data_IF_206921650781
#
_entry.id   IF_206921650781
#
_cell.length_a   1.000
_cell.length_b   1.000
_cell.length_c   1.000
_cell.angle_alpha   90.00
_cell.angle_beta   90.00
_cell.angle_gamma   90.00
#
_symmetry.space_group_name_H-M   'P 1'
#
loop_
_entity.id
_entity.type
_entity.pdbx_description
1 polymer ?
#
# COMPACT_ATOMS: atom_id res chain seq x y z
N UNK A 1 2.00 3.43 51.36
CA UNK A 1 2.06 3.36 50.05
C UNK A 1 2.07 2.43 48.74
N UNK A 2 0.98 1.21 49.45
CA UNK A 2 1.13 0.73 48.51
C UNK A 2 -0.39 1.11 47.65
N UNK A 3 -1.22 1.78 48.45
CA UNK A 3 -2.65 2.13 47.66
C UNK A 3 -2.80 3.03 46.44
N UNK A 4 -1.32 3.57 46.05
CA UNK A 4 -1.48 4.00 44.65
C UNK A 4 -0.59 3.70 43.47
N UNK A 5 -0.30 2.19 43.44
CA UNK A 5 0.39 1.07 43.10
C UNK A 5 -0.58 1.16 41.88
N UNK A 6 -1.64 0.63 41.88
CA UNK A 6 -2.94 0.51 40.79
C UNK A 6 -3.47 1.42 40.65
N UNK A 7 -3.31 2.84 40.75
CA UNK A 7 -3.48 3.86 40.40
C UNK A 7 -2.34 4.54 39.40
N UNK A 8 -1.32 4.38 39.62
CA UNK A 8 -0.06 4.36 38.85
C UNK A 8 0.31 3.39 37.76
N UNK A 9 -0.51 1.94 37.85
CA UNK A 9 -0.48 1.45 36.62
C UNK A 9 -1.58 1.36 35.85
N UNK A 10 -2.84 2.44 36.38
CA UNK A 10 -3.88 2.41 35.35
C UNK A 10 -3.38 3.79 34.53
N UNK A 11 -2.85 4.39 35.57
CA UNK A 11 -2.04 5.79 34.34
C UNK A 11 -1.18 6.00 33.23
N UNK A 12 -0.19 4.51 33.75
CA UNK A 12 0.65 4.32 33.03
C UNK A 12 -0.41 3.32 31.20
N UNK A 13 -0.88 2.67 32.20
CA UNK A 13 -1.68 1.81 31.19
C UNK A 13 -2.77 2.78 30.31
N UNK A 14 -2.95 4.08 30.96
CA UNK A 14 -4.03 4.80 30.07
C UNK A 14 -3.25 5.73 29.18
N UNK A 15 -2.01 5.74 29.48
CA UNK A 15 -0.74 6.98 28.62
C UNK A 15 -0.73 6.12 27.51
N UNK A 16 0.13 4.38 27.40
CA UNK A 16 0.62 3.88 26.88
C UNK A 16 -0.50 3.80 25.60
N UNK A 17 -2.25 3.37 26.18
CA UNK A 17 -3.43 3.24 25.34
C UNK A 17 -3.38 4.65 24.20
N UNK A 18 -3.18 5.67 24.93
CA UNK A 18 -3.27 7.01 23.88
C UNK A 18 -1.51 7.26 23.18
N UNK A 19 -0.77 6.52 23.51
CA UNK A 19 0.39 7.16 22.60
C UNK A 19 0.43 6.07 21.32
N UNK A 20 -0.46 4.75 21.78
CA UNK A 20 -0.66 4.01 20.83
C UNK A 20 -1.75 4.19 19.86
N UNK A 21 -3.01 5.16 20.60
CA UNK A 21 -3.44 6.14 19.78
C UNK A 21 -3.32 6.56 18.63
N UNK A 22 -2.41 7.55 19.14
CA UNK A 22 -1.98 8.46 18.67
C UNK A 22 -1.12 8.12 17.19
N UNK A 23 0.02 7.16 17.81
CA UNK A 23 0.73 6.65 16.35
C UNK A 23 -0.47 6.13 15.33
N UNK A 24 -1.61 4.88 15.65
CA UNK A 24 -3.11 4.22 14.88
C UNK A 24 -3.29 5.63 14.14
N UNK A 25 -3.45 6.86 14.91
CA UNK A 25 -4.51 7.69 14.07
C UNK A 25 -3.38 8.68 13.34
N UNK A 26 -2.56 8.78 13.67
CA UNK A 26 -0.99 9.43 12.25
C UNK A 26 -0.80 8.37 11.34
N UNK A 27 -0.88 7.36 11.37
CA UNK A 27 -1.00 6.03 10.07
C UNK A 27 -2.22 6.20 9.20
N UNK A 28 -3.26 6.37 10.33
CA UNK A 28 -4.76 6.21 9.68
C UNK A 28 -5.00 7.64 9.03
N UNK A 29 -4.31 8.79 9.66
CA UNK A 29 -4.05 10.51 9.00
C UNK A 29 -3.12 9.89 7.13
N UNK A 30 -2.56 9.18 7.30
CA UNK A 30 -1.39 8.93 6.61
C UNK A 30 -2.72 8.39 5.29
N UNK A 31 -2.90 7.23 5.59
CA UNK A 31 -3.83 6.64 4.60
C UNK A 31 -4.94 7.35 4.51
N UNK A 32 -5.34 8.54 4.88
CA UNK A 32 -6.86 8.71 4.81
C UNK A 32 -6.19 10.03 3.35
N UNK A 33 -5.28 10.38 3.37
CA UNK A 33 -4.42 11.43 2.24
C UNK A 33 -4.43 10.79 0.81
N UNK A 34 -4.15 9.33 0.88
CA UNK A 34 -4.05 8.62 -0.42
C UNK A 34 -5.70 8.62 -1.03
N UNK A 35 -5.51 8.61 -2.42
CA UNK A 35 -6.59 8.38 -3.25
C UNK A 35 -6.97 7.05 -3.10
N UNK A 36 -8.50 6.92 -2.66
CA UNK A 36 -8.96 5.91 -2.62
C UNK A 36 -8.46 4.49 -3.84
N UNK A 37 -7.56 3.87 -3.91
CA UNK A 37 -7.71 2.56 -5.05
C UNK A 37 -7.82 1.45 -4.42
N UNK A 38 -8.41 0.71 -6.00
CA UNK A 38 -8.09 -0.96 -5.78
C UNK A 38 -7.07 -1.28 -7.25
N UNK A 39 -6.37 -2.25 -6.41
CA UNK A 39 -5.07 -2.78 -7.25
C UNK A 39 -5.68 -4.10 -8.15
N UNK A 40 -5.64 -4.11 -9.22
CA UNK A 40 -5.86 -5.72 -9.86
C UNK A 40 -4.65 -5.99 -10.48
N UNK A 41 -4.19 -7.16 -10.22
CA UNK A 41 -2.98 -8.21 -10.17
C UNK A 41 -3.20 -9.18 -11.53
N UNK A 42 -2.29 -9.33 -12.54
CA UNK A 42 -2.33 -10.49 -13.10
C UNK A 42 -0.92 -10.55 -13.21
N UNK A 43 -1.42 -12.37 -13.47
CA UNK A 43 0.44 -13.38 -13.21
C UNK A 43 -0.20 -14.14 -14.55
N UNK A 44 -1.08 -14.89 -14.83
CA UNK A 44 -1.44 -15.64 -15.81
C UNK A 44 -1.65 -15.34 -17.21
N UNK A 45 -2.39 -13.79 -17.06
CA UNK A 45 -2.46 -12.88 -18.46
C UNK A 45 -2.57 -11.69 -18.02
N UNK A 46 -1.36 -11.13 -18.46
CA UNK A 46 -0.72 -9.79 -18.66
C UNK A 46 -1.90 -8.60 -18.96
N UNK A 47 -1.97 -7.40 -18.41
CA UNK A 47 -2.56 -6.67 -19.17
C UNK A 47 -2.14 -6.17 -20.45
N UNK A 48 -2.65 -5.92 -21.35
CA UNK A 48 -1.70 -5.55 -23.06
C UNK A 48 -1.82 -4.11 -22.93
N UNK A 49 -0.67 -3.62 -23.72
CA UNK A 49 -0.66 -2.36 -24.19
C UNK A 49 -1.91 -1.66 -25.03
N UNK A 50 -2.73 -2.92 -25.68
CA UNK A 50 -3.90 -2.65 -26.15
C UNK A 50 -5.27 -2.23 -25.06
N UNK A 51 -5.48 -3.13 -24.78
CA UNK A 51 -6.09 -2.87 -23.04
C UNK A 51 -6.17 -1.60 -23.02
N UNK A 52 -4.65 -1.34 -22.19
CA UNK A 52 -4.46 0.53 -21.72
C UNK A 52 -4.82 1.57 -22.66
N UNK A 53 -4.97 1.13 -24.20
CA UNK A 53 -5.00 2.06 -24.74
C UNK A 53 -6.50 2.15 -24.97
N UNK A 54 -7.40 1.57 -24.91
CA UNK A 54 -8.44 1.31 -24.54
C UNK A 54 -9.13 2.36 -23.56
N UNK A 55 -8.68 2.35 -22.40
CA UNK A 55 -8.74 3.10 -21.11
C UNK A 55 -8.99 4.68 -21.60
N UNK A 56 -7.56 4.78 -22.30
CA UNK A 56 -7.35 6.32 -23.07
C UNK A 56 -8.37 6.85 -23.70
N UNK A 57 -9.27 5.79 -24.57
CA UNK A 57 -9.77 6.70 -25.41
C UNK A 57 -11.19 5.87 -25.04
N UNK A 58 -11.63 6.46 -24.24
CA UNK A 58 -12.99 6.27 -23.86
C UNK A 58 -14.27 6.63 -25.13
N UNK A 59 -15.19 5.67 -24.93
CA UNK A 59 -16.76 6.18 -25.48
C UNK A 59 -17.35 7.87 -25.50
N UNK A 60 -17.39 8.59 -26.65
CA UNK A 60 -17.65 9.62 -26.76
C UNK A 60 -19.07 10.13 -25.24
N UNK A 61 -18.02 11.42 -24.62
CA UNK A 61 -18.95 12.07 -23.07
C UNK A 61 -18.48 11.95 -21.66
N UNK A 62 -17.78 10.37 -22.05
CA UNK A 62 -17.21 9.99 -20.35
C UNK A 62 -15.75 10.39 -20.36
N UNK A 63 -15.28 10.49 -19.00
CA UNK A 63 -14.13 11.04 -18.97
C UNK A 63 -13.22 9.74 -18.64
N UNK A 64 -12.04 10.21 -19.10
CA UNK A 64 -10.98 8.92 -18.92
C UNK A 64 -10.81 7.94 -17.39
N UNK A 65 -10.93 6.94 -17.31
CA UNK A 65 -10.47 6.48 -15.79
C UNK A 65 -9.01 6.75 -15.49
N UNK A 66 -8.62 7.72 -14.13
CA UNK A 66 -7.61 7.96 -13.68
C UNK A 66 -6.88 6.28 -12.64
N UNK A 67 -5.93 5.89 -13.40
CA UNK A 67 -5.25 4.68 -13.50
C UNK A 67 -3.90 4.76 -13.79
N UNK A 68 -3.03 3.76 -13.16
CA UNK A 68 -1.74 3.56 -13.33
C UNK A 68 -1.40 1.95 -13.56
N UNK A 69 -1.51 1.67 -14.82
CA UNK A 69 -0.57 0.30 -14.90
C UNK A 69 0.72 0.31 -14.96
N UNK A 70 1.33 -1.11 -14.66
CA UNK A 70 2.41 -0.99 -13.93
C UNK A 70 2.78 -2.27 -14.20
N UNK A 71 4.48 -2.95 -15.16
CA UNK A 71 5.57 -4.01 -14.90
C UNK A 71 6.30 -3.33 -14.15
N UNK A 72 6.42 -4.42 -13.03
CA UNK A 72 7.76 -4.30 -12.51
C UNK A 72 8.07 -5.74 -11.47
N UNK A 73 8.97 -6.01 -10.85
CA UNK A 73 9.82 -6.69 -9.94
C UNK A 73 11.34 -7.08 -10.51
N UNK A 74 11.58 -7.20 -12.11
CA UNK A 74 12.45 -7.55 -12.81
C UNK A 74 13.75 -6.12 -12.12
N UNK A 75 14.36 -6.72 -12.56
CA UNK A 75 15.90 -6.31 -12.08
C UNK A 75 16.84 -5.82 -13.07
N UNK A 76 16.75 -4.14 -13.46
CA UNK A 76 17.72 -4.11 -14.84
C UNK A 76 18.49 -3.47 -14.17
N UNK A 77 19.63 -3.33 -15.34
CA UNK A 77 20.64 -2.58 -15.56
C UNK A 77 20.74 -1.08 -15.47
N UNK A 78 21.02 -0.03 -15.25
CA UNK A 78 20.85 1.36 -14.88
C UNK A 78 22.46 2.03 -14.80
N UNK A 79 22.79 3.04 -15.87
CA UNK A 79 24.22 3.56 -15.82
C UNK A 79 23.86 4.72 -15.32
N UNK A 80 25.01 5.60 -14.81
CA UNK A 80 24.99 7.19 -15.08
C UNK A 80 25.76 7.18 -16.31
N UNK A 81 25.88 8.42 -16.66
CA UNK A 81 26.28 8.95 -17.82
C UNK A 81 27.73 8.72 -18.14
N UNK A 82 28.38 9.06 -17.11
CA UNK A 82 30.00 8.34 -16.56
C UNK A 82 30.32 7.52 -14.95
N UNK A 83 29.91 6.49 -15.66
CA UNK A 83 30.00 5.81 -13.87
C UNK A 83 29.49 4.12 -13.88
N UNK A 84 29.89 3.77 -13.27
CA UNK A 84 29.17 2.14 -13.16
C UNK A 84 28.16 1.60 -13.33
N UNK A 85 27.49 0.56 -13.96
CA UNK A 85 26.33 -0.08 -13.82
C UNK A 85 26.16 -0.58 -13.00
N UNK A 86 24.79 -0.24 -12.05
CA UNK A 86 24.20 -0.66 -10.62
C UNK A 86 22.44 -1.38 -11.10
N UNK A 87 22.00 -2.48 -10.53
CA UNK A 87 21.40 -3.15 -10.50
C UNK A 87 20.05 -2.46 -9.50
N UNK A 88 18.95 -2.13 -10.74
CA UNK A 88 17.94 -1.53 -9.78
C UNK A 88 16.54 -2.49 -9.73
N UNK A 89 15.69 -2.38 -9.41
CA UNK A 89 14.26 -2.68 -9.51
C UNK A 89 13.72 -1.66 -10.31
N UNK A 90 12.91 -2.34 -11.59
CA UNK A 90 12.67 -1.12 -12.14
C UNK A 90 10.97 -1.06 -11.94
N UNK A 91 10.46 0.03 -12.19
CA UNK A 91 9.09 -0.03 -12.03
C UNK A 91 8.44 0.79 -13.49
N UNK A 92 7.85 0.05 -14.74
CA UNK A 92 7.82 0.42 -16.16
C UNK A 92 6.10 1.02 -15.54
N UNK A 93 6.20 2.38 -15.98
CA UNK A 93 4.15 2.57 -15.74
C UNK A 93 3.67 3.58 -16.87
N UNK A 94 2.55 2.98 -17.07
CA UNK A 94 1.78 3.66 -17.92
C UNK A 94 0.45 4.44 -17.26
N UNK A 95 0.33 5.57 -17.46
CA UNK A 95 -0.54 6.33 -16.34
C UNK A 95 -0.36 7.11 -15.08
N UNK A 96 -1.14 7.12 -13.95
CA UNK A 96 -0.85 8.08 -13.49
C UNK A 96 0.00 7.74 -12.38
N UNK A 97 1.55 7.81 -12.19
CA UNK A 97 2.49 7.45 -11.05
C UNK A 97 2.04 7.91 -9.46
N UNK A 98 1.16 8.89 -9.62
CA UNK A 98 0.97 8.82 -8.03
C UNK A 98 0.18 8.03 -7.21
N UNK A 99 -0.70 7.04 -8.36
CA UNK A 99 -1.59 6.18 -7.65
C UNK A 99 -1.04 4.96 -7.53
N UNK A 100 0.51 5.11 -7.28
CA UNK A 100 1.86 3.52 -7.40
C UNK A 100 2.32 4.50 -5.72
N UNK A 101 2.70 5.41 -5.55
CA UNK A 101 3.57 5.99 -4.86
C UNK A 101 2.96 7.44 -3.79
N UNK A 102 3.29 6.55 -2.81
CA UNK A 102 2.37 7.46 -1.22
C UNK A 102 3.41 8.95 -1.45
N UNK A 103 2.59 9.82 -2.03
CA UNK A 103 3.11 11.42 -1.82
C UNK A 103 4.56 11.59 -0.76
N UNK A 104 4.58 11.31 0.18
CA UNK A 104 5.40 11.14 0.91
C UNK A 104 6.81 10.50 0.53
N UNK A 105 6.82 9.80 -0.18
CA UNK A 105 8.23 9.41 -0.74
C UNK A 105 8.56 9.85 -1.98
N UNK A 106 7.87 10.68 -2.41
CA UNK A 106 8.52 12.23 -3.27
C UNK A 106 9.28 13.20 -3.21
N UNK A 107 10.33 13.21 -3.62
CA UNK A 107 11.29 14.46 -3.51
C UNK A 107 11.55 14.97 -4.65
N UNK A 108 10.93 16.45 -5.08
CA UNK A 108 11.28 16.76 -5.82
C UNK A 108 9.67 16.79 -7.00
N UNK A 109 10.21 16.59 -8.33
CA UNK A 109 8.46 16.08 -9.55
C UNK A 109 8.70 14.27 -10.10
N UNK A 110 7.60 13.90 -9.63
CA UNK A 110 7.39 12.49 -10.22
C UNK A 110 7.81 13.22 -12.02
N UNK A 111 8.19 12.13 -12.82
CA UNK A 111 8.31 11.85 -14.27
C UNK A 111 6.71 12.02 -15.12
N UNK A 112 7.34 13.63 -15.78
CA UNK A 112 5.94 13.62 -16.48
C UNK A 112 6.03 12.85 -18.05
N UNK A 113 7.56 12.89 -18.47
CA UNK A 113 7.68 12.83 -19.70
C UNK A 113 8.00 10.74 -19.97
N UNK A 114 8.01 10.27 -20.82
CA UNK A 114 8.38 8.93 -21.23
C UNK A 114 10.37 9.07 -21.59
N UNK A 115 11.10 10.14 -21.38
CA UNK A 115 12.04 10.78 -20.95
C UNK A 115 13.16 11.15 -19.78
N UNK A 116 11.76 11.17 -18.83
CA UNK A 116 12.22 11.32 -17.01
C UNK A 116 12.24 10.33 -16.23
N UNK A 117 12.66 9.73 -15.34
CA UNK A 117 13.05 8.93 -14.57
C UNK A 117 12.78 9.22 -12.92
N UNK A 118 12.50 9.07 -12.05
CA UNK A 118 12.58 8.94 -10.25
C UNK A 118 13.31 7.60 -9.77
N UNK A 119 14.66 8.08 -9.19
CA UNK A 119 15.05 7.07 -8.72
C UNK A 119 15.56 7.26 -7.15
N UNK A 120 15.58 6.09 -6.43
CA UNK A 120 15.41 5.96 -5.15
C UNK A 120 16.64 6.73 -4.60
N UNK A 121 16.71 7.35 -3.36
CA UNK A 121 18.39 8.18 -2.77
C UNK A 121 19.51 7.20 -2.50
N UNK A 122 18.88 5.46 -2.11
CA UNK A 122 20.01 5.17 -1.50
C UNK A 122 20.76 4.62 -3.17
N UNK A 123 20.24 4.40 -4.13
CA UNK A 123 20.26 4.16 -5.69
C UNK A 123 21.32 5.85 -6.24
N UNK A 124 20.42 6.55 -5.95
CA UNK A 124 21.04 7.77 -6.81
C UNK A 124 22.72 8.67 -5.95
N UNK A 125 22.75 7.61 -4.29
CA UNK A 125 24.02 8.02 -3.91
C UNK A 125 24.77 6.68 -4.39
N UNK A 126 24.86 5.64 -4.90
CA UNK A 126 25.23 4.77 -5.79
C UNK A 126 25.41 4.79 -6.80
N UNK A 127 25.03 5.59 -7.75
CA UNK A 127 25.33 6.04 -8.74
C UNK A 127 25.99 7.33 -9.50
N UNK A 128 25.79 8.24 -7.92
CA UNK A 128 26.13 9.77 -8.40
C UNK A 128 26.77 10.38 -7.78
N UNK A 129 27.30 9.79 -6.56
CA UNK A 129 27.48 9.76 -5.23
C UNK A 129 26.76 10.69 -3.94
N UNK A 130 25.21 11.28 -4.32
CA UNK A 130 24.88 12.08 -4.28
C UNK A 130 23.48 11.83 -3.75
N UNK A 131 22.51 12.00 -2.90
CA UNK A 131 20.90 11.40 -2.68
C UNK A 131 20.51 12.37 -3.35
N UNK A 132 20.76 13.49 -3.72
CA UNK A 132 20.33 14.94 -4.67
C UNK A 132 20.76 14.25 -6.28
N UNK A 133 19.88 13.90 -7.34
CA UNK A 133 20.16 13.33 -8.69
C UNK A 133 19.75 14.35 -9.67
N UNK A 134 18.66 15.56 -8.92
CA UNK A 134 18.04 15.70 -10.15
C UNK A 134 18.73 16.58 -11.27
N UNK A 135 18.28 16.34 -12.65
CA UNK A 135 18.53 16.55 -13.79
C UNK A 135 20.30 15.95 -14.03
N UNK A 136 20.48 14.95 -13.45
CA UNK A 136 21.20 13.99 -14.08
C UNK A 136 20.73 13.28 -14.82
N UNK A 137 21.56 12.10 -15.90
CA UNK A 137 21.06 11.47 -16.81
C UNK A 137 21.50 10.02 -16.42
N UNK A 138 20.16 9.32 -16.19
CA UNK A 138 20.46 7.37 -16.35
C UNK A 138 20.06 7.25 -17.72
N UNK A 139 20.97 6.30 -18.21
CA UNK A 139 20.74 5.27 -18.70
C UNK A 139 20.50 4.04 -18.70
N UNK A 140 19.39 3.32 -19.53
CA UNK A 140 19.05 2.43 -19.47
C UNK A 140 18.38 1.36 -20.24
N UNK A 141 19.29 0.68 -20.92
CA UNK A 141 18.96 -0.35 -22.26
C UNK A 141 19.47 0.55 -23.21
N UNK A 142 20.55 1.47 -22.95
CA UNK A 142 20.67 2.42 -24.65
C UNK A 142 19.75 3.66 -24.09
N UNK A 143 18.91 3.69 -23.58
CA UNK A 143 17.77 4.98 -23.97
C UNK A 143 18.32 5.78 -22.65
N UNK A 144 18.40 7.05 -23.07
CA UNK A 144 19.22 7.99 -22.23
C UNK A 144 17.71 8.70 -21.45
N UNK A 145 17.82 8.86 -19.89
CA UNK A 145 16.46 9.71 -19.06
C UNK A 145 17.04 10.45 -17.85
N UNK A 146 16.37 11.71 -17.99
CA UNK A 146 16.63 12.56 -16.85
C UNK A 146 15.81 12.48 -15.60
N UNK A 147 16.91 12.56 -14.78
CA UNK A 147 16.30 12.20 -13.32
C UNK A 147 15.47 13.61 -12.99
N UNK A 148 13.70 12.86 -12.58
CA UNK A 148 13.06 14.20 -12.59
C UNK A 148 13.05 14.76 -10.69
N UNK A 149 12.93 13.22 -10.10
CA UNK A 149 13.27 12.96 -8.95
C UNK A 149 13.62 12.24 -8.02
N UNK A 150 13.37 12.19 -6.75
CA UNK A 150 13.99 11.09 -6.06
C UNK A 150 12.86 10.39 -5.58
N UNK A 151 12.97 8.98 -4.75
CA UNK A 151 12.15 8.35 -3.78
C UNK A 151 12.69 7.72 -2.61
N UNK A 152 12.03 8.04 -1.72
CA UNK A 152 12.65 8.31 -0.42
C UNK A 152 12.08 6.25 0.39
N UNK A 153 12.48 5.96 1.02
CA UNK A 153 11.96 4.46 1.94
C UNK A 153 11.52 3.46 0.51
N UNK A 154 11.64 3.54 -0.52
CA UNK A 154 12.12 2.64 -1.92
C UNK A 154 13.57 2.15 -1.63
N UNK A 155 14.04 0.62 -1.45
CA UNK A 155 15.40 0.94 -2.02
C UNK A 155 15.77 0.78 -3.57
N UNK A 156 16.52 0.47 -3.85
CA UNK A 156 17.41 0.49 -5.50
C UNK A 156 16.10 0.68 -6.15
N UNK A 157 15.32 1.27 -6.59
CA UNK A 157 14.27 1.27 -7.45
C UNK A 157 14.32 2.60 -8.16
N UNK A 158 13.79 2.16 -9.34
CA UNK A 158 13.96 3.39 -10.37
C UNK A 158 12.18 2.97 -11.25
N UNK A 159 11.99 4.49 -11.59
CA UNK A 159 10.08 4.51 -12.17
C UNK A 159 10.42 5.38 -13.33
N UNK A 160 9.71 4.49 -14.86
CA UNK A 160 9.66 5.18 -15.63
C UNK A 160 8.50 5.17 -16.36
N UNK A 161 7.86 6.29 -16.94
CA UNK A 161 7.01 6.26 -17.60
C UNK A 161 7.09 5.45 -19.25
N UNK A 162 6.56 4.54 -19.14
CA UNK A 162 6.99 4.05 -20.28
C UNK A 162 5.50 3.19 -21.37
N UNK A 163 4.94 4.08 -22.16
CA UNK A 163 3.71 3.95 -23.22
C UNK A 163 4.04 2.95 -23.84
N UNK A 164 4.80 2.81 -24.03
CA UNK A 164 5.41 1.63 -25.18
C UNK A 164 5.55 0.04 -24.16
N UNK A 165 5.53 0.07 -22.74
CA UNK A 165 5.76 -1.08 -22.17
C UNK A 165 4.49 -2.31 -22.77
N UNK A 166 4.30 -3.32 -23.96
CA UNK A 166 3.64 -4.05 -24.04
C UNK A 166 2.53 -5.15 -23.32
N UNK A 167 3.01 -5.43 -21.85
CA UNK A 167 2.60 -5.76 -21.25
C UNK A 167 2.80 -5.29 -19.46
N UNK A 168 1.56 -5.48 -18.59
CA UNK A 168 1.56 -4.97 -17.24
C UNK A 168 1.06 -6.10 -16.35
N UNK A 169 1.51 -6.28 -15.26
CA UNK A 169 1.26 -7.30 -14.35
C UNK A 169 0.51 -6.92 -12.84
N UNK A 170 0.47 -5.57 -13.01
CA UNK A 170 -0.89 -4.72 -12.35
C UNK A 170 -1.78 -3.80 -12.75
N UNK A 171 -2.72 -3.28 -12.01
CA UNK A 171 -2.97 -1.86 -12.51
C UNK A 171 -3.71 -1.24 -11.30
N UNK A 172 -2.86 -0.15 -10.71
CA UNK A 172 -3.94 0.77 -9.66
C UNK A 172 -5.01 1.86 -10.23
N UNK A 173 -6.27 1.51 -9.96
CA UNK A 173 -7.46 2.23 -10.65
C UNK A 173 -8.09 3.20 -9.16
N UNK A 174 -8.06 4.55 -9.44
CA UNK A 174 -8.25 5.41 -8.58
C UNK A 174 -10.33 4.95 -8.73
N UNK A 175 -10.50 4.54 -6.86
CA UNK A 175 -11.67 4.72 -6.45
C UNK A 175 -12.78 6.08 -6.24
N UNK A 176 -13.66 6.17 -6.76
CA UNK A 176 -14.68 7.62 -6.96
C UNK A 176 -15.22 7.70 -5.25
N UNK A 177 -15.25 8.52 -4.32
CA UNK A 177 -14.94 8.78 -2.78
C UNK A 177 -16.23 8.09 -2.61
N UNK A 178 -16.86 6.93 -1.91
CA UNK A 178 -18.09 6.48 -1.06
C UNK A 178 -18.28 5.57 -2.05
N UNK A 179 -17.94 4.98 -2.90
CA UNK A 179 -17.68 3.71 -3.28
C UNK A 179 -16.96 2.75 -2.71
N UNK A 180 -17.76 1.17 -3.18
CA UNK A 180 -16.88 -0.23 -2.56
C UNK A 180 -15.64 0.05 -3.81
N UNK A 181 -14.96 -0.40 -3.42
CA UNK A 181 -13.52 -0.65 -4.45
C UNK A 181 -13.62 -2.09 -5.27
N UNK A 182 -14.49 -3.28 -4.80
CA UNK A 182 -14.36 -4.30 -5.09
C UNK A 182 -15.15 -4.20 -6.20
N UNK A 183 -16.66 -3.88 -5.94
CA UNK A 183 -17.83 -3.25 -7.01
C UNK A 183 -17.11 -2.59 -8.02
N UNK A 184 -16.23 -1.37 -7.50
CA UNK A 184 -15.69 -0.36 -8.76
C UNK A 184 -14.84 -0.98 -9.28
N UNK A 185 -13.96 -1.92 -8.94
CA UNK A 185 -13.39 -2.88 -9.71
C UNK A 185 -13.71 -3.97 -10.48
N UNK A 186 -15.09 -4.51 -10.14
CA UNK A 186 -16.06 -5.43 -11.03
C UNK A 186 -16.64 -4.48 -11.93
N UNK A 187 -16.90 -3.49 -11.66
CA UNK A 187 -17.93 -2.42 -13.14
C UNK A 187 -17.07 -1.85 -14.23
N UNK A 188 -15.41 -1.31 -13.85
CA UNK A 188 -14.44 -1.21 -14.10
C UNK A 188 -14.10 -2.39 -15.39
N UNK A 189 -13.50 -3.70 -14.82
CA UNK A 189 -13.21 -4.53 -15.80
C UNK A 189 -14.35 -5.43 -16.59
N UNK A 190 -15.44 -5.05 -16.39
CA UNK A 190 -16.46 -5.26 -17.17
C UNK A 190 -17.40 -4.34 -18.05
N UNK A 191 -16.60 -3.09 -17.61
CA UNK A 191 -16.87 -1.76 -18.77
C UNK A 191 -15.55 -2.13 -19.85
N UNK A 192 -15.00 -1.78 -19.75
CA UNK A 192 -13.47 -2.16 -21.03
C UNK A 192 -12.81 -3.64 -21.55
N UNK A 193 -13.87 -4.45 -20.66
CA UNK A 193 -13.40 -5.77 -21.37
C UNK A 193 -11.84 -6.36 -20.64
N UNK A 194 -12.01 -5.76 -19.68
CA UNK A 194 -10.54 -6.36 -19.42
C UNK A 194 -10.31 -7.87 -19.12
N UNK A 195 -8.99 -8.13 -19.36
CA UNK A 195 -8.64 -9.88 -18.49
C UNK A 195 -9.23 -9.89 -17.14
N UNK A 196 -9.61 -10.91 -16.66
CA UNK A 196 -9.96 -11.40 -15.30
C UNK A 196 -8.43 -11.11 -14.56
N UNK A 197 -8.41 -10.40 -13.45
CA UNK A 197 -7.36 -10.81 -12.72
C UNK A 197 -6.48 -11.75 -11.68
N UNK A 198 -6.08 -12.14 -11.31
CA UNK A 198 -5.73 -13.50 -10.57
C UNK A 198 -5.41 -13.07 -9.08
N UNK A 199 -6.17 -11.65 -8.97
CA UNK A 199 -6.14 -11.00 -7.66
C UNK A 199 -6.71 -9.32 -7.69
N UNK A 200 -7.75 -9.20 -6.73
CA UNK A 200 -8.11 -7.59 -6.51
C UNK A 200 -7.72 -7.40 -4.90
N UNK A 201 -7.15 -6.17 -4.47
CA UNK A 201 -6.99 -5.30 -3.76
C UNK A 201 -7.51 -4.67 -3.63
N UNK A 202 -8.42 -3.99 -2.41
CA UNK A 202 -8.68 -2.52 -1.77
C UNK A 202 -7.78 -2.01 -1.27
N UNK A 203 -7.38 -0.89 -1.84
CA UNK A 203 -6.61 -0.04 -0.34
C UNK A 203 -7.26 1.25 0.20
N UNK A 204 -8.42 1.21 0.23
CA UNK A 204 -9.17 1.55 1.04
C UNK A 204 -9.06 1.17 2.35
N UNK A 205 -8.59 1.88 3.21
CA UNK A 205 -7.95 1.24 4.63
C UNK A 205 -8.76 0.57 5.09
N UNK A 206 -8.15 -0.40 6.03
CA UNK A 206 -8.57 -0.98 7.24
C UNK A 206 -9.65 -0.91 7.85
N UNK A 207 -9.74 0.42 8.08
CA UNK A 207 -10.66 1.38 8.87
C UNK A 207 -11.62 1.89 7.87
N UNK A 208 -12.66 1.22 7.73
CA UNK A 208 -13.50 1.98 6.88
C UNK A 208 -14.71 1.13 7.75
N UNK A 209 -15.45 1.78 8.81
CA UNK A 209 -16.68 0.90 9.42
C UNK A 209 -17.91 0.27 8.46
N UNK A 210 -17.48 1.42 7.16
CA UNK A 210 -18.73 0.63 6.36
C UNK A 210 -18.39 -0.27 5.71
N UNK A 211 -17.50 -1.24 5.56
CA UNK A 211 -17.12 -2.56 4.94
C UNK A 211 -17.63 -3.30 6.49
N UNK A 212 -17.94 -2.83 7.55
CA UNK A 212 -18.66 -3.92 8.44
C UNK A 212 -19.57 -4.44 8.22
N UNK A 213 -20.25 -4.03 6.94
CA UNK A 213 -21.68 -5.08 6.54
C UNK A 213 -21.38 -6.38 5.95
N UNK A 214 -20.20 -6.30 5.56
CA UNK A 214 -19.56 -7.91 4.77
C UNK A 214 -19.20 -8.81 6.11
N UNK A 215 -18.00 -8.19 7.09
CA UNK A 215 -17.87 -8.78 8.23
C UNK A 215 -18.28 -8.54 9.73
N UNK A 216 -19.18 -8.20 9.84
CA UNK A 216 -20.68 -7.89 10.59
C UNK A 216 -21.53 -9.15 10.58
N UNK A 217 -21.79 -10.13 11.41
CA UNK A 217 -22.54 -11.34 10.82
C UNK A 217 -23.58 -10.41 11.55
N UNK A 218 -25.43 -10.94 10.75
CA UNK A 218 -26.47 -10.37 10.80
C UNK A 218 -26.88 -11.20 12.79
N UNK A 219 -25.38 -11.99 13.26
CA UNK A 219 -26.02 -12.95 14.09
C UNK A 219 -24.52 -13.07 14.80
N UNK A 220 -23.88 -12.47 16.17
CA UNK A 220 -22.88 -12.61 16.78
C UNK A 220 -22.30 -14.16 17.07
N UNK A 221 -23.17 -15.32 17.08
CA UNK A 221 -23.32 -16.79 17.45
C UNK A 221 -23.14 -17.41 16.09
N UNK A 222 -22.94 -16.58 15.26
CA UNK A 222 -22.64 -17.35 13.44
C UNK A 222 -21.25 -17.85 13.55
N UNK A 223 -20.64 -19.12 14.21
CA UNK A 223 -19.67 -19.38 13.86
C UNK A 223 -19.20 -20.07 13.40
N UNK A 224 -19.86 -20.59 11.40
CA UNK A 224 -19.45 -21.12 10.48
C UNK A 224 -19.19 -19.65 9.78
N UNK A 225 -20.06 -18.84 9.90
CA UNK A 225 -19.58 -17.44 9.32
C UNK A 225 -17.86 -16.77 9.36
N UNK A 226 -17.98 -17.28 10.91
CA UNK A 226 -16.30 -16.77 11.14
C UNK A 226 -15.76 -17.46 10.59
N UNK A 227 -15.41 -19.07 10.45
CA UNK A 227 -14.87 -19.94 9.96
C UNK A 227 -14.72 -19.69 8.46
N UNK A 228 -15.62 -19.35 7.90
CA UNK A 228 -15.31 -19.46 6.77
C UNK A 228 -14.78 -18.03 6.04
N UNK A 229 -15.22 -16.66 6.79
CA UNK A 229 -14.05 -15.28 7.01
C UNK A 229 -13.10 -15.70 6.73
N UNK A 230 -12.61 -15.96 8.09
CA UNK A 230 -11.18 -16.32 8.22
C UNK A 230 -10.57 -17.57 7.78
N UNK A 231 -10.86 -18.54 6.97
CA UNK A 231 -10.84 -19.37 5.96
C UNK A 231 -10.39 -18.42 4.46
N UNK A 232 -11.49 -18.19 3.98
CA UNK A 232 -11.56 -16.82 3.19
C UNK A 232 -9.82 -15.46 3.11
N UNK A 233 -10.32 -15.10 4.53
CA UNK A 233 -9.21 -14.24 4.69
C UNK A 233 -7.17 -14.98 4.98
N UNK A 234 -7.34 -16.02 5.17
CA UNK A 234 -5.97 -17.40 4.59
C UNK A 234 -5.59 -17.05 3.49
N UNK A 235 -7.20 -17.31 2.44
CA UNK A 235 -6.88 -17.78 0.93
C UNK A 235 -6.07 -16.61 0.79
N UNK A 236 -6.65 -15.43 0.73
CA UNK A 236 -6.73 -14.12 0.38
C UNK A 236 -5.49 -13.94 0.22
N UNK A 237 -4.99 -14.09 2.02
CA UNK A 237 -3.90 -13.74 2.11
C UNK A 237 -2.23 -14.48 1.58
N UNK A 238 -2.46 -15.68 1.01
CA UNK A 238 -1.98 -16.82 0.60
C UNK A 238 -1.92 -16.40 -0.68
N UNK A 239 -2.39 -16.18 -1.78
CA UNK A 239 -2.77 -15.74 -2.79
C UNK A 239 -1.84 -14.25 -3.16
N UNK A 240 -2.31 -13.23 -2.11
CA UNK A 240 -1.48 -12.26 -2.06
C UNK A 240 -0.07 -12.51 -2.23
N UNK A 241 0.38 -13.48 -1.37
CA UNK A 241 2.01 -13.67 -1.08
C UNK A 241 2.54 -14.05 -2.88
N UNK A 242 1.55 -14.74 -3.43
CA UNK A 242 1.75 -15.57 -4.82
C UNK A 242 2.15 -14.04 -6.06
N UNK A 243 1.46 -12.92 -5.82
CA UNK A 243 1.35 -12.22 -6.61
C UNK A 243 2.85 -11.38 -7.09
N UNK A 244 3.08 -10.84 -8.05
CA UNK A 244 4.76 -9.72 -8.15
C UNK A 244 4.74 -8.45 -7.41
N UNK A 245 5.52 -8.88 -6.30
CA UNK A 245 5.13 -7.40 -5.00
C UNK A 245 6.45 -6.96 -5.94
N UNK A 246 6.29 -5.30 -5.80
CA UNK A 246 7.16 -4.20 -6.16
C UNK A 246 7.63 -3.58 -4.39
N UNK A 247 8.26 -2.91 -4.90
CA UNK A 247 8.68 -2.36 -3.27
C UNK A 247 8.05 -1.41 -2.62
N UNK A 248 7.14 -0.57 -3.37
CA UNK A 248 5.69 -0.11 -2.77
C UNK A 248 5.10 -0.85 -2.22
N UNK A 249 4.65 -2.05 -2.70
CA UNK A 249 3.78 -3.20 -1.64
C UNK A 249 4.49 -3.24 -0.49
N UNK A 250 5.50 -3.51 -0.52
CA UNK A 250 6.58 -3.63 1.18
C UNK A 250 6.47 -2.42 2.04
N UNK A 251 5.86 -1.08 1.36
CA UNK A 251 5.63 -0.01 2.15
C UNK A 251 4.63 -0.32 2.76
N UNK A 252 3.55 -0.97 2.15
CA UNK A 252 2.46 -1.04 2.43
C UNK A 252 1.77 -1.78 3.65
N UNK A 253 2.61 -3.55 3.00
CA UNK A 253 2.49 -3.92 4.11
C UNK A 253 3.19 -3.82 5.38
N UNK A 254 4.45 -3.26 5.67
CA UNK A 254 5.22 -2.42 6.59
C UNK A 254 4.16 -1.80 7.37
N UNK A 255 3.62 -0.66 6.84
CA UNK A 255 2.04 0.31 7.25
C UNK A 255 1.18 -0.44 7.99
N UNK A 256 0.95 -1.57 7.30
CA UNK A 256 -0.44 -2.37 7.98
C UNK A 256 0.10 -3.18 8.68
N UNK A 257 1.48 -3.75 9.19
CA UNK A 257 1.55 -4.32 10.21
C UNK A 257 2.19 -3.62 11.57
N UNK A 258 2.41 -2.18 11.21
CA UNK A 258 2.62 -1.41 12.54
C UNK A 258 1.04 -1.11 12.92
N UNK A 259 0.25 -1.05 12.44
CA UNK A 259 -1.55 -1.24 12.63
C UNK A 259 -1.64 -1.79 13.59
N UNK A 260 -1.52 -3.64 13.11
CA UNK A 260 -2.09 -4.37 13.68
C UNK A 260 -1.07 -4.59 15.20
N UNK A 261 -0.01 -4.17 14.56
CA UNK A 261 0.86 -4.69 16.43
C UNK A 261 0.41 -3.27 17.16
N UNK A 262 -0.04 -2.06 16.70
CA UNK A 262 -0.90 -1.23 17.96
C UNK A 262 -1.64 -1.59 17.96
N UNK A 263 -2.71 -2.10 17.64
CA UNK A 263 -4.25 -2.72 17.99
C UNK A 263 -3.60 -3.68 18.61
N UNK A 264 -2.82 -5.27 18.86
CA UNK A 264 -2.78 -6.42 19.61
C UNK A 264 -1.99 -5.60 21.10
N UNK A 265 -1.10 -4.40 21.23
CA UNK A 265 -0.45 -4.03 22.12
C UNK A 265 -1.68 -3.31 23.20
N UNK A 266 -2.47 -2.43 22.14
CA UNK A 266 -3.40 -1.62 23.20
C UNK A 266 -5.12 -2.89 23.69
N UNK A 267 -5.02 -3.86 23.15
CA UNK A 267 -5.83 -5.36 23.78
C UNK A 267 -4.94 -5.77 24.83
N UNK A 268 -3.83 -6.41 24.64
CA UNK A 268 -3.23 -6.95 25.51
C UNK A 268 -2.92 -6.08 26.46
N UNK A 269 -2.54 -4.64 26.80
CA UNK A 269 -2.57 -3.54 27.95
C UNK A 269 -3.94 -3.55 28.38
N UNK A 270 -4.59 -3.78 28.18
CA UNK A 270 -6.26 -3.55 28.35
C UNK A 270 -6.73 -4.60 29.39
N UNK A 271 -6.20 -6.05 29.06
CA UNK A 271 -6.48 -7.27 29.25
C UNK A 271 -5.76 -7.58 30.60
N UNK A 272 -4.70 -6.90 30.38
CA UNK A 272 -3.71 -6.22 31.57
C UNK A 272 -4.39 -6.05 32.87
N UNK A 273 -4.68 -4.66 32.60
CA UNK A 273 -5.59 -3.98 33.40
C UNK A 273 -6.68 -4.53 34.19
N UNK A 274 -7.53 -5.40 33.21
CA UNK A 274 -8.86 -6.09 34.05
C UNK A 274 -8.43 -6.92 34.87
N UNK A 275 -7.28 -7.39 34.17
CA UNK A 275 -6.52 -8.38 35.72
C UNK A 275 -5.99 -8.09 36.76
N UNK A 276 -5.53 -7.07 36.99
CA UNK A 276 -5.07 -6.19 37.97
C UNK A 276 -6.25 -6.19 38.68
N UNK A 277 -7.47 -5.75 37.85
CA UNK A 277 -8.46 -5.13 38.88
C UNK A 277 -9.44 -6.19 39.49
N UNK A 278 -9.89 -7.09 38.59
CA UNK A 278 -10.12 -8.75 39.01
C UNK A 278 -9.41 -8.74 40.80
N UNK A 279 -8.13 -9.37 40.35
CA UNK A 279 -7.59 -9.97 41.23
C UNK A 279 -7.23 -8.69 42.88
N UNK A 280 -7.64 -7.30 42.56
CA UNK A 280 -7.54 -6.25 43.33
C UNK A 280 -9.03 -6.40 43.75
N UNK A 281 -9.87 -6.32 43.16
CA UNK A 281 -11.57 -6.45 43.77
C UNK A 281 -12.10 -7.77 44.32
N UNK A 282 -11.10 -8.60 44.33
CA UNK A 282 -10.98 -10.33 44.73
C UNK A 282 -10.35 -10.30 46.25
N UNK A 283 -9.25 -9.62 46.20
CA UNK A 283 -8.39 -9.11 48.09
C UNK A 283 -9.77 -8.48 48.44
N UNK A 284 -9.98 -7.54 47.86
CA UNK A 284 -10.59 -6.85 49.15
C UNK A 284 -12.09 -7.01 49.68
N UNK A 285 -12.61 -8.20 48.30
CA UNK A 285 -13.82 -8.99 49.04
C UNK A 285 -13.32 -10.40 50.32
N UNK A 286 -12.29 -10.48 50.28
CA UNK A 286 -11.65 -11.12 51.06
C UNK A 286 -11.31 -11.07 52.59
N UNK A 287 -11.49 -9.34 52.52
CA UNK A 287 -10.55 -8.56 53.78
C UNK A 287 -11.72 -8.22 54.06
N UNK A 288 -13.36 -8.49 53.53
CA UNK A 288 -14.24 -8.34 54.72
C UNK A 288 -15.16 -9.19 55.16
#
# INVERSE_FOLDING_TARGET
>A
MKRYLPLAALFIALLLALLGWRTTSSLIAREYRRPQTVSLRWKTQALTAGDCRRLEEPAQDEAPPVYAAWAGGERLLVEPRNGREELAQALLVRGEISLLLPQETVLGNLPQSNLECAVSEDLCYELFGSADAAGQTLRMEGRDYTVSGMLRDLRRTVVFLQPQQEAFSALELAVPQGKNAYAAAEDFLSRYALPEPDGVQSHAGHFRLSGLGEWIPSRWSDFEHWSTLLRQAKERRQALGALPLCEPDRLRKEAVNEVWLSIAASLAMSAAALLLLVRELRRLKEQV
#
